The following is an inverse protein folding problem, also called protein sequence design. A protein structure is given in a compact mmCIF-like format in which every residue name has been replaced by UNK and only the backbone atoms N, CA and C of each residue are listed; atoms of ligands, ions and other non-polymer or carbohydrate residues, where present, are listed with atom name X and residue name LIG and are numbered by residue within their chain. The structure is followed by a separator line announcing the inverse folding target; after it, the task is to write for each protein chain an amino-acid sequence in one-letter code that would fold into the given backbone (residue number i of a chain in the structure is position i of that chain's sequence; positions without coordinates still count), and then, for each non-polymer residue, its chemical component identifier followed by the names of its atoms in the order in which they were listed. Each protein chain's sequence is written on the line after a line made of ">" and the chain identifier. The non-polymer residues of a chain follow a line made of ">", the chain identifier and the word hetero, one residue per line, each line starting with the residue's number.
data_IF_045680840523
#
_entry.id   IF_045680840523
#
_cell.length_a   1.000
_cell.length_b   1.000
_cell.length_c   1.000
_cell.angle_alpha   90.00
_cell.angle_beta   90.00
_cell.angle_gamma   90.00
#
_symmetry.space_group_name_H-M   'P 1'
#
loop_
_entity.id
_entity.type
_entity.pdbx_description
1 polymer ?
#
# COMPACT_ATOMS: atom_id res chain seq x y z
N UNK A 1 -28.26 34.94 21.75
CA UNK A 1 -28.47 36.65 21.56
C UNK A 1 -30.13 36.90 21.46
N UNK A 2 -30.41 37.64 22.29
CA UNK A 2 -31.01 38.59 22.73
C UNK A 2 -31.23 39.12 21.33
N UNK A 3 -32.43 39.80 20.54
CA UNK A 3 -33.84 40.31 21.30
C UNK A 3 -34.30 41.85 20.71
N UNK A 4 -35.05 41.52 20.36
CA UNK A 4 -35.94 43.18 20.29
C UNK A 4 -36.14 43.88 19.25
N UNK A 5 -37.07 44.60 17.98
CA UNK A 5 -38.16 45.52 18.60
C UNK A 5 -39.03 45.23 17.45
N UNK A 6 -39.98 44.98 17.73
CA UNK A 6 -41.48 45.70 17.90
C UNK A 6 -41.32 47.25 17.49
N UNK A 7 -42.63 47.87 17.14
CA UNK A 7 -43.94 47.54 17.55
C UNK A 7 -44.64 48.43 16.43
N UNK A 8 -45.89 48.35 16.31
CA UNK A 8 -47.25 48.72 15.37
C UNK A 8 -47.95 50.28 15.73
N UNK A 9 -48.29 50.88 14.74
CA UNK A 9 -48.89 52.29 14.83
C UNK A 9 -50.11 52.32 15.58
N UNK A 10 -50.78 53.24 16.18
CA UNK A 10 -51.79 53.46 16.33
C UNK A 10 -52.09 55.92 16.65
N UNK A 11 -53.47 56.00 16.55
CA UNK A 11 -54.46 57.03 16.09
C UNK A 11 -54.48 58.18 17.67
N UNK A 12 -54.96 59.16 17.48
CA UNK A 12 -55.58 60.13 18.38
C UNK A 12 -55.00 61.52 18.13
N UNK A 13 -56.33 62.56 18.03
CA UNK A 13 -57.39 63.14 17.98
C UNK A 13 -57.45 64.18 18.92
N UNK A 14 -57.98 65.37 18.56
CA UNK A 14 -58.44 66.66 18.91
C UNK A 14 -57.71 67.59 19.36
N UNK A 15 -57.32 68.84 18.72
CA UNK A 15 -58.11 69.86 18.64
C UNK A 15 -58.09 70.78 19.72
N UNK A 16 -58.23 72.60 19.58
CA UNK A 16 -58.51 73.61 19.91
C UNK A 16 -57.63 75.26 19.40
N UNK A 17 -58.47 76.22 19.20
CA UNK A 17 -58.31 77.36 18.56
C UNK A 17 -57.67 77.85 17.36
N UNK A 18 -58.33 78.54 16.57
CA UNK A 18 -58.94 79.36 15.94
C UNK A 18 -58.71 80.67 15.55
N UNK A 19 -58.58 81.14 14.79
CA UNK A 19 -58.55 82.90 14.15
C UNK A 19 -57.29 83.06 12.85
N UNK A 20 -58.43 83.54 11.92
CA UNK A 20 -57.82 84.22 11.18
C UNK A 20 -57.21 83.70 9.60
N UNK A 21 -56.97 83.39 8.31
CA UNK A 21 -57.39 84.29 7.70
C UNK A 21 -58.14 83.43 6.32
N UNK A 22 -59.37 84.09 5.98
CA UNK A 22 -59.61 83.75 4.77
C UNK A 22 -58.45 84.93 3.43
N UNK A 23 -58.46 84.54 2.09
CA UNK A 23 -57.68 84.73 0.96
C UNK A 23 -55.98 83.96 1.06
N UNK A 24 -56.46 82.67 0.17
CA UNK A 24 -55.22 82.51 -0.43
C UNK A 24 -55.72 81.08 -1.45
N UNK A 25 -56.64 80.95 -2.16
CA UNK A 25 -57.51 79.88 -2.76
C UNK A 25 -57.13 80.08 -3.71
N UNK A 26 -55.89 80.69 -4.97
CA UNK A 26 -56.77 80.96 -6.47
C UNK A 26 -55.08 80.88 -6.99
N UNK A 27 -53.72 80.70 -6.57
CA UNK A 27 -52.73 80.98 -7.19
C UNK A 27 -51.52 79.65 -7.04
N UNK A 28 -52.02 78.43 -6.28
CA UNK A 28 -51.11 77.22 -6.16
C UNK A 28 -51.66 76.24 -7.03
N UNK A 29 -52.61 75.58 -7.77
CA UNK A 29 -53.13 74.79 -8.49
C UNK A 29 -51.86 74.46 -9.63
N UNK A 30 -51.22 75.20 -10.38
CA UNK A 30 -50.93 75.38 -11.45
C UNK A 30 -48.91 74.79 -11.21
N UNK A 31 -48.46 75.24 -10.12
CA UNK A 31 -47.19 75.02 -9.89
C UNK A 31 -46.67 73.04 -9.50
N UNK A 32 -48.23 72.58 -8.45
CA UNK A 32 -47.76 71.24 -8.09
C UNK A 32 -48.24 70.27 -8.77
N UNK A 33 -48.90 70.72 -10.64
CA UNK A 33 -48.91 69.79 -11.20
C UNK A 33 -47.64 69.63 -11.75
N UNK A 34 -46.85 70.87 -12.35
CA UNK A 34 -45.88 70.57 -13.12
C UNK A 34 -44.61 70.02 -12.50
N UNK A 35 -44.71 70.39 -10.92
CA UNK A 35 -43.78 69.79 -10.45
C UNK A 35 -43.66 68.19 -10.79
N UNK A 36 -44.98 67.56 -10.33
CA UNK A 36 -45.28 65.85 -10.19
C UNK A 36 -44.58 65.66 -11.72
N UNK A 37 -45.38 66.51 -12.76
CA UNK A 37 -45.07 65.54 -14.15
C UNK A 37 -43.64 65.90 -14.33
N UNK A 38 -42.63 66.78 -13.48
CA UNK A 38 -41.07 66.73 -13.67
C UNK A 38 -40.18 65.85 -12.46
N UNK A 39 -41.23 64.92 -11.91
CA UNK A 39 -40.89 63.88 -10.82
C UNK A 39 -41.21 62.91 -11.33
N UNK A 40 -41.71 62.89 -12.20
CA UNK A 40 -42.39 61.32 -12.95
C UNK A 40 -41.83 60.96 -14.02
N UNK A 41 -41.46 62.21 -14.73
CA UNK A 41 -40.00 62.11 -15.94
C UNK A 41 -38.65 61.85 -15.28
N UNK A 42 -38.24 62.47 -14.19
CA UNK A 42 -37.08 61.49 -13.83
C UNK A 42 -36.70 60.29 -12.88
N UNK A 43 -38.08 60.20 -12.66
CA UNK A 43 -37.75 58.22 -12.15
C UNK A 43 -37.29 57.36 -12.84
N UNK A 44 -37.47 57.42 -13.98
CA UNK A 44 -36.89 56.30 -14.92
C UNK A 44 -35.49 56.87 -15.25
N UNK A 45 -35.35 58.10 -15.25
CA UNK A 45 -33.72 58.37 -15.78
C UNK A 45 -32.87 57.49 -14.45
N UNK A 46 -33.49 57.26 -13.71
CA UNK A 46 -32.46 56.58 -12.34
C UNK A 46 -32.64 55.17 -12.47
N UNK A 47 -33.23 54.95 -12.96
CA UNK A 47 -33.63 53.12 -13.30
C UNK A 47 -32.21 52.47 -14.26
N UNK A 48 -31.52 53.88 -15.09
CA UNK A 48 -30.97 53.30 -16.47
C UNK A 48 -29.58 53.04 -15.37
N UNK A 49 -29.49 52.52 -14.30
CA UNK A 49 -28.21 52.25 -13.67
C UNK A 49 -27.17 51.05 -14.34
N UNK A 50 -26.66 50.87 -15.89
CA UNK A 50 -25.99 50.37 -16.24
C UNK A 50 -25.24 48.28 -15.73
N UNK A 51 -26.34 47.38 -15.93
CA UNK A 51 -26.45 46.40 -16.21
C UNK A 51 -24.96 45.90 -16.69
N UNK A 52 -24.09 46.11 -17.59
CA UNK A 52 -23.32 46.11 -18.04
C UNK A 52 -21.88 45.87 -17.28
N UNK A 53 -21.99 46.51 -16.46
CA UNK A 53 -20.73 47.10 -15.43
C UNK A 53 -21.07 45.52 -14.53
N UNK A 54 -22.38 44.60 -13.76
CA UNK A 54 -22.59 43.50 -13.12
C UNK A 54 -22.60 42.33 -13.59
N UNK A 55 -22.86 42.27 -15.17
CA UNK A 55 -22.63 41.44 -15.99
C UNK A 55 -20.79 41.15 -16.17
N UNK A 56 -20.25 42.48 -16.44
CA UNK A 56 -18.80 41.99 -16.76
C UNK A 56 -18.10 41.24 -15.43
N UNK A 57 -18.56 41.88 -14.21
CA UNK A 57 -18.49 41.52 -12.93
C UNK A 57 -18.91 40.20 -12.47
N UNK A 58 -19.91 39.58 -13.02
CA UNK A 58 -20.12 38.22 -13.22
C UNK A 58 -19.38 37.40 -13.95
N UNK A 59 -19.09 37.44 -15.05
CA UNK A 59 -18.28 36.69 -15.85
C UNK A 59 -16.95 36.79 -15.30
N UNK A 60 -16.12 37.80 -14.82
CA UNK A 60 -14.85 37.38 -14.50
C UNK A 60 -14.99 36.64 -13.38
N UNK A 61 -16.04 36.50 -12.30
CA UNK A 61 -16.22 36.13 -11.03
C UNK A 61 -16.32 33.97 -11.60
N UNK A 62 -17.05 34.22 -12.62
CA UNK A 62 -17.06 32.94 -12.95
C UNK A 62 -15.69 32.09 -13.47
N UNK A 63 -14.95 33.53 -14.15
CA UNK A 63 -13.80 33.04 -14.71
C UNK A 63 -12.70 32.51 -13.55
N UNK A 64 -12.95 33.09 -12.41
CA UNK A 64 -12.11 32.60 -11.71
C UNK A 64 -12.86 31.55 -11.05
N UNK A 65 -13.36 31.10 -10.82
CA UNK A 65 -14.39 30.13 -10.06
C UNK A 65 -13.76 28.60 -11.02
N UNK A 66 -13.96 28.79 -12.08
CA UNK A 66 -13.32 27.68 -12.71
C UNK A 66 -11.70 27.65 -12.86
N UNK A 67 -11.22 28.82 -12.78
CA UNK A 67 -9.54 28.54 -12.45
C UNK A 67 -8.90 28.04 -10.96
N UNK A 68 -10.18 28.06 -10.30
CA UNK A 68 -9.92 27.72 -8.78
C UNK A 68 -9.94 26.35 -9.18
N UNK A 69 -11.48 25.74 -9.37
CA UNK A 69 -11.76 24.56 -9.79
C UNK A 69 -10.78 23.50 -10.83
N UNK A 70 -10.18 24.14 -10.95
CA UNK A 70 -8.57 23.52 -12.16
C UNK A 70 -7.36 23.61 -11.44
N UNK A 71 -7.22 24.29 -10.48
CA UNK A 71 -6.26 24.03 -9.41
C UNK A 71 -6.20 23.05 -8.52
N UNK A 72 -7.99 23.34 -8.03
CA UNK A 72 -8.06 22.11 -6.81
C UNK A 72 -7.80 20.23 -7.10
N UNK A 73 -8.61 20.56 -8.82
CA UNK A 73 -8.88 19.38 -9.56
C UNK A 73 -6.82 18.72 -9.74
N UNK A 74 -5.92 20.08 -10.28
CA UNK A 74 -4.31 19.20 -10.48
C UNK A 74 -3.78 19.44 -8.78
N UNK A 75 -4.30 20.23 -8.26
CA UNK A 75 -3.55 19.96 -6.34
C UNK A 75 -3.59 18.46 -6.02
N UNK A 76 -5.09 17.42 -6.18
CA UNK A 76 -5.93 16.64 -6.20
C UNK A 76 -4.69 15.64 -6.70
N UNK A 77 -4.58 15.80 -7.90
CA UNK A 77 -4.03 14.85 -8.93
C UNK A 77 -2.76 14.59 -8.85
N UNK A 78 -1.88 15.99 -7.98
CA UNK A 78 -0.32 15.67 -7.37
C UNK A 78 -0.17 15.44 -6.73
N UNK A 79 -1.20 15.44 -5.14
CA UNK A 79 -1.03 14.60 -4.18
C UNK A 79 -1.64 13.05 -4.68
N UNK A 80 -1.88 12.23 -5.18
CA UNK A 80 -1.84 11.23 -5.74
C UNK A 80 -0.84 10.66 -6.28
N UNK A 81 -0.23 11.09 -7.08
CA UNK A 81 1.15 10.83 -7.84
C UNK A 81 2.24 11.11 -6.73
N UNK A 82 1.97 11.88 -5.78
CA UNK A 82 2.82 11.88 -5.00
C UNK A 82 2.51 10.57 -3.23
N UNK A 83 1.97 10.10 -3.55
CA UNK A 83 1.52 9.08 -2.44
C UNK A 83 1.51 7.57 -3.62
N UNK A 84 1.61 7.52 -4.51
CA UNK A 84 2.19 6.68 -5.69
C UNK A 84 3.83 6.66 -5.63
N UNK A 85 4.09 7.50 -5.77
CA UNK A 85 5.60 7.62 -5.88
C UNK A 85 6.26 6.98 -4.30
N UNK A 86 5.81 7.56 -3.70
CA UNK A 86 6.15 7.32 -1.72
C UNK A 86 5.82 5.93 -1.77
N UNK A 87 4.62 5.18 -2.23
CA UNK A 87 4.51 3.82 -2.30
C UNK A 87 5.34 2.94 -3.04
N UNK A 88 6.03 3.29 -4.20
CA UNK A 88 6.98 2.85 -4.87
C UNK A 88 8.33 2.99 -4.12
N UNK A 89 8.69 3.97 -3.70
CA UNK A 89 9.59 4.35 -2.89
C UNK A 89 9.76 3.42 -2.15
N UNK A 90 8.56 3.14 -1.03
CA UNK A 90 8.71 1.71 0.16
C UNK A 90 8.94 0.79 -0.71
N UNK A 91 8.34 0.34 -1.33
CA UNK A 91 8.40 -1.01 -2.41
C UNK A 91 9.60 -1.00 -3.00
N UNK A 92 10.67 -0.20 -3.11
CA UNK A 92 11.74 -0.13 -4.19
C UNK A 92 13.64 -0.02 -2.83
N UNK A 93 12.84 0.62 -1.08
CA UNK A 93 13.86 0.19 -0.11
C UNK A 93 13.50 -1.25 0.24
N UNK A 94 12.43 -1.90 0.38
CA UNK A 94 12.48 -3.18 0.47
C UNK A 94 13.14 -4.62 -0.76
N UNK A 95 13.65 -4.15 -1.67
CA UNK A 95 14.18 -4.31 -3.05
C UNK A 95 15.44 -3.96 -3.30
N UNK A 96 16.35 -3.06 -2.25
CA UNK A 96 17.46 -2.52 -2.30
C UNK A 96 18.29 -3.21 -1.75
N UNK A 97 17.73 -4.60 -0.52
CA UNK A 97 18.05 -5.05 -0.23
C UNK A 97 17.68 -6.69 -1.51
N UNK A 98 18.70 -6.18 -2.22
CA UNK A 98 18.48 -7.59 -3.36
C UNK A 98 19.19 -8.64 -2.68
N UNK A 99 18.42 -10.05 -2.35
CA UNK A 99 19.21 -10.69 -1.56
C UNK A 99 20.22 -10.62 -2.03
N UNK A 100 21.44 -10.33 -1.40
CA UNK A 100 23.18 -11.14 -2.19
C UNK A 100 22.51 -12.40 -2.22
N UNK A 101 22.02 -13.29 -3.58
CA UNK A 101 22.33 -13.98 -4.07
C UNK A 101 22.91 -14.95 -2.87
N UNK A 102 22.53 -15.70 -1.70
CA UNK A 102 23.24 -16.55 -1.26
C UNK A 102 23.72 -17.61 -1.95
N UNK A 103 24.81 -17.50 -2.47
CA UNK A 103 25.47 -18.75 -3.22
C UNK A 103 26.41 -19.47 -2.41
N UNK A 104 26.77 -20.95 -2.52
CA UNK A 104 27.20 -21.41 -1.78
C UNK A 104 28.80 -21.00 -1.74
N UNK A 105 29.75 -21.41 -0.51
CA UNK A 105 31.35 -21.33 -0.80
C UNK A 105 31.56 -22.42 -1.79
N UNK A 106 32.50 -21.77 -2.64
CA UNK A 106 33.34 -22.50 -4.12
C UNK A 106 33.59 -24.24 -3.32
N UNK A 107 33.95 -23.96 -1.96
CA UNK A 107 34.78 -25.75 -1.28
C UNK A 107 33.29 -26.08 -1.14
N UNK A 108 32.29 -26.19 -1.72
CA UNK A 108 30.88 -26.43 -1.59
C UNK A 108 30.17 -27.45 -2.78
N UNK A 109 30.72 -26.94 -3.77
CA UNK A 109 30.74 -26.74 -5.56
C UNK A 109 30.35 -28.01 -6.07
N UNK A 110 31.52 -29.30 -5.25
CA UNK A 110 32.04 -30.28 -6.02
C UNK A 110 30.64 -31.12 -5.34
N UNK A 111 30.89 -32.29 -6.44
CA UNK A 111 29.88 -33.40 -5.75
C UNK A 111 30.41 -34.18 -4.34
N UNK A 112 29.68 -34.40 -3.67
CA UNK A 112 29.50 -35.16 -2.45
C UNK A 112 29.15 -36.19 -1.89
N UNK A 113 29.72 -37.38 -1.75
CA UNK A 113 29.50 -38.89 -1.82
C UNK A 113 29.08 -38.97 -0.10
N UNK A 114 27.66 -39.38 0.18
CA UNK A 114 26.76 -39.55 1.26
C UNK A 114 26.74 -40.59 1.62
N UNK A 115 27.14 -40.94 3.17
CA UNK A 115 27.12 -41.81 3.90
C UNK A 115 26.16 -41.74 4.60
N UNK A 116 25.27 -42.49 4.84
CA UNK A 116 23.64 -42.31 5.94
C UNK A 116 23.53 -43.59 7.10
N UNK A 117 23.28 -43.28 7.81
CA UNK A 117 23.74 -44.56 8.81
C UNK A 117 22.14 -44.22 9.92
N UNK A 118 21.07 -45.09 9.80
CA UNK A 118 20.26 -44.97 10.67
C UNK A 118 20.67 -45.52 11.90
N UNK A 119 20.38 -44.10 12.94
CA UNK A 119 21.28 -44.05 14.51
C UNK A 119 19.60 -44.75 15.20
N UNK A 120 18.47 -44.11 15.29
CA UNK A 120 17.18 -44.13 16.08
C UNK A 120 16.28 -44.48 14.72
N UNK A 121 15.00 -45.32 14.76
CA UNK A 121 14.33 -45.17 14.50
C UNK A 121 12.90 -45.56 15.20
N UNK A 122 11.95 -45.25 15.03
CA UNK A 122 10.50 -45.83 15.63
C UNK A 122 9.59 -45.80 14.18
N UNK A 123 9.88 -45.92 13.19
CA UNK A 123 9.35 -45.79 11.75
C UNK A 123 9.50 -47.23 11.40
N UNK A 124 7.92 -48.19 10.72
CA UNK A 124 8.26 -49.64 10.31
C UNK A 124 9.13 -49.60 9.18
N UNK A 125 9.44 -48.54 8.55
CA UNK A 125 9.94 -48.37 7.34
C UNK A 125 11.64 -48.43 7.25
N UNK A 126 12.39 -47.83 8.70
CA UNK A 126 13.87 -47.79 8.36
C UNK A 126 14.44 -48.25 9.91
N UNK A 127 14.99 -49.44 9.52
CA UNK A 127 15.59 -50.24 10.71
C UNK A 127 16.66 -49.60 11.24
N UNK A 128 17.07 -50.18 12.51
CA UNK A 128 18.47 -49.20 13.26
C UNK A 128 19.40 -49.85 12.28
N UNK A 129 20.34 -49.42 11.94
CA UNK A 129 22.33 -49.77 11.31
C UNK A 129 21.55 -49.81 10.02
N UNK A 130 20.78 -49.58 8.86
CA UNK A 130 20.46 -49.58 7.41
C UNK A 130 21.44 -48.15 7.21
N UNK A 131 22.45 -48.74 6.25
CA UNK A 131 22.92 -48.06 5.25
C UNK A 131 22.95 -47.28 4.10
N UNK A 132 23.06 -46.67 3.79
CA UNK A 132 22.76 -45.69 2.25
C UNK A 132 23.77 -44.88 1.68
N UNK A 133 23.63 -44.95 0.10
CA UNK A 133 24.86 -44.01 -0.37
C UNK A 133 24.25 -43.65 -1.35
N UNK A 134 24.52 -42.25 -1.33
CA UNK A 134 23.83 -41.12 -1.91
C UNK A 134 24.88 -39.96 -2.45
N UNK A 135 24.45 -39.58 -3.60
CA UNK A 135 25.47 -38.26 -4.15
C UNK A 135 24.86 -37.44 -4.63
N UNK A 136 25.57 -36.17 -3.81
CA UNK A 136 24.94 -34.38 -3.49
C UNK A 136 25.94 -33.44 -4.27
N UNK A 137 24.37 -32.63 -4.85
CA UNK A 137 25.48 -31.87 -5.66
C UNK A 137 24.53 -30.46 -5.16
N UNK A 138 25.44 -29.42 -4.34
CA UNK A 138 25.09 -28.38 -3.71
C UNK A 138 25.07 -27.24 -5.08
N UNK A 139 23.86 -26.51 -5.70
CA UNK A 139 23.70 -25.74 -6.53
C UNK A 139 23.12 -24.41 -6.04
N UNK A 140 23.44 -23.50 -6.81
CA UNK A 140 22.50 -22.32 -6.27
C UNK A 140 22.27 -21.16 -7.55
N UNK A 141 20.62 -20.53 -7.63
CA UNK A 141 20.74 -19.94 -8.80
C UNK A 141 20.32 -18.96 -8.40
N UNK A 142 19.24 -18.25 -9.37
CA UNK A 142 18.13 -17.10 -9.06
C UNK A 142 17.07 -16.90 -7.80
N UNK A 143 16.58 -18.10 -7.37
CA UNK A 143 15.84 -18.42 -6.60
C UNK A 143 16.25 -19.18 -5.34
N UNK A 144 17.30 -19.03 -5.19
CA UNK A 144 18.26 -20.21 -3.78
C UNK A 144 19.06 -20.52 -3.80
N UNK A 145 19.41 -21.18 -2.47
CA UNK A 145 20.12 -22.44 -2.27
C UNK A 145 19.51 -23.62 -2.68
N UNK A 146 20.43 -24.57 -3.23
CA UNK A 146 19.56 -25.87 -3.46
C UNK A 146 20.58 -27.09 -3.34
N UNK A 147 20.26 -28.54 -2.78
CA UNK A 147 21.13 -29.30 -2.79
C UNK A 147 20.73 -31.07 -3.51
N UNK A 148 20.65 -30.95 -4.47
CA UNK A 148 20.49 -32.11 -5.15
C UNK A 148 20.91 -33.27 -4.74
N UNK A 149 19.83 -34.45 -4.59
CA UNK A 149 20.11 -35.59 -4.18
C UNK A 149 20.10 -36.56 -5.26
N UNK A 150 21.14 -37.04 -6.02
CA UNK A 150 21.81 -38.25 -6.99
C UNK A 150 21.79 -39.65 -7.05
N UNK A 151 20.64 -39.98 -7.91
CA UNK A 151 20.95 -41.86 -7.73
C UNK A 151 21.09 -42.41 -8.87
N UNK A 152 21.99 -42.53 -9.57
CA UNK A 152 21.92 -43.07 -10.85
C UNK A 152 21.87 -41.88 -11.96
N UNK A 153 22.92 -41.02 -11.60
CA UNK A 153 22.98 -39.74 -12.26
C UNK A 153 21.40 -39.16 -12.68
N UNK A 154 20.39 -39.76 -11.77
CA UNK A 154 19.02 -39.11 -11.96
C UNK A 154 19.13 -38.10 -10.86
N UNK A 155 18.55 -37.01 -10.18
CA UNK A 155 17.77 -36.09 -9.30
C UNK A 155 16.55 -37.01 -8.56
N UNK A 156 16.59 -37.75 -7.68
CA UNK A 156 15.66 -38.22 -6.64
C UNK A 156 15.10 -37.59 -5.96
N UNK A 157 15.99 -36.34 -5.18
CA UNK A 157 15.24 -35.32 -4.34
C UNK A 157 15.69 -34.12 -4.50
N UNK A 158 14.98 -32.54 -4.21
CA UNK A 158 15.92 -31.44 -4.23
C UNK A 158 15.45 -30.93 -2.50
N UNK A 159 16.42 -30.53 -2.03
CA UNK A 159 16.56 -29.80 -0.78
C UNK A 159 17.08 -28.40 -0.84
N UNK A 160 15.91 -27.61 -0.14
CA UNK A 160 16.39 -25.78 -0.01
C UNK A 160 17.11 -25.63 0.97
N UNK A 161 18.46 -24.98 1.14
CA UNK A 161 19.68 -25.08 1.52
C UNK A 161 19.27 -23.32 2.19
N UNK A 162 20.07 -23.46 3.38
CA UNK A 162 20.15 -22.22 4.65
C UNK A 162 21.84 -22.62 4.84
N UNK A 163 22.57 -21.51 4.25
CA UNK A 163 23.77 -21.46 4.61
C UNK A 163 24.03 -20.37 5.83
N UNK A 164 24.50 -20.86 6.88
CA UNK A 164 24.61 -20.28 8.19
C UNK A 164 26.08 -20.49 8.62
N UNK A 165 26.25 -19.59 9.60
CA UNK A 165 27.84 -19.51 10.65
C UNK A 165 27.95 -21.08 10.57
N UNK A 166 28.86 -21.97 10.25
CA UNK A 166 29.46 -23.10 9.98
C UNK A 166 28.11 -23.87 10.34
N UNK A 167 26.89 -23.97 9.53
CA UNK A 167 26.02 -24.92 9.98
C UNK A 167 25.10 -24.82 8.41
N UNK A 168 24.89 -25.91 8.07
CA UNK A 168 24.21 -26.30 6.41
C UNK A 168 22.67 -26.82 7.16
N UNK A 169 21.56 -25.87 7.37
CA UNK A 169 20.53 -26.25 6.92
C UNK A 169 19.96 -26.53 5.90
N UNK A 170 19.02 -28.19 5.64
CA UNK A 170 18.43 -28.69 4.12
C UNK A 170 17.12 -28.64 4.96
N UNK A 171 16.31 -28.46 4.05
CA UNK A 171 14.48 -28.86 4.44
C UNK A 171 14.16 -29.60 3.27
N UNK A 172 13.18 -30.10 2.93
CA UNK A 172 12.63 -30.97 2.00
C UNK A 172 12.06 -29.90 1.30
N UNK A 173 12.63 -29.46 0.06
CA UNK A 173 11.60 -28.76 -1.24
C UNK A 173 10.04 -29.59 -1.14
N UNK A 174 8.58 -28.67 -0.31
CA UNK A 174 7.55 -29.44 -0.74
C UNK A 174 7.45 -29.71 -2.13
N UNK A 175 7.79 -31.29 -2.72
CA UNK A 175 7.25 -31.39 -3.82
C UNK A 175 5.53 -31.59 -4.29
N UNK A 176 4.55 -30.59 -4.76
CA UNK A 176 3.37 -30.49 -4.94
C UNK A 176 2.69 -31.94 -5.38
N UNK A 177 3.60 -32.76 -5.70
CA UNK A 177 3.02 -34.21 -6.03
C UNK A 177 2.99 -35.67 -4.97
N UNK A 178 3.50 -35.52 -4.06
CA UNK A 178 3.96 -36.66 -2.86
C UNK A 178 2.92 -37.25 -1.89
N UNK A 179 2.02 -38.08 -2.80
CA UNK A 179 1.06 -38.55 -1.65
C UNK A 179 1.08 -38.99 -0.28
N UNK A 180 2.30 -38.42 0.24
CA UNK A 180 3.11 -38.61 1.77
C UNK A 180 3.43 -37.43 1.99
N UNK A 181 3.13 -37.25 3.52
CA UNK A 181 3.38 -35.87 4.35
C UNK A 181 4.87 -36.34 5.05
N UNK A 182 5.90 -37.07 4.36
CA UNK A 182 7.00 -36.96 5.23
C UNK A 182 7.73 -35.72 5.25
N UNK A 183 8.21 -35.02 6.14
CA UNK A 183 8.88 -34.03 5.81
C UNK A 183 10.85 -34.51 6.72
N UNK A 184 11.79 -34.41 5.74
CA UNK A 184 13.31 -34.46 5.70
C UNK A 184 13.51 -32.97 6.44
N UNK A 185 14.52 -33.05 6.95
CA UNK A 185 14.87 -32.09 7.38
C UNK A 185 16.97 -32.56 7.55
N UNK A 186 17.86 -32.44 7.38
CA UNK A 186 19.03 -32.17 7.26
C UNK A 186 19.67 -30.86 7.82
N UNK A 187 21.11 -31.36 9.45
CA UNK A 187 21.24 -30.19 9.43
C UNK A 187 23.36 -30.94 9.90
N UNK A 188 23.87 -30.57 8.83
CA UNK A 188 25.27 -30.22 8.40
C UNK A 188 25.92 -29.13 9.62
N UNK A 189 26.73 -29.58 11.02
CA UNK A 189 27.10 -28.72 11.28
C UNK A 189 28.59 -28.95 12.12
N UNK A 190 29.05 -30.50 11.26
CA UNK A 190 30.73 -29.93 11.34
C UNK A 190 31.09 -30.45 10.15
N UNK A 191 31.38 -29.05 9.62
CA UNK A 191 32.00 -28.94 8.00
C UNK A 191 33.40 -28.52 8.34
N UNK A 192 33.90 -30.00 7.16
CA UNK A 192 35.60 -29.40 7.45
C UNK A 192 35.72 -29.74 6.12
N UNK A 193 36.63 -29.59 5.60
CA UNK A 193 37.89 -29.42 3.85
C UNK A 193 37.02 -30.60 3.39
N UNK A 194 37.19 -31.96 3.89
CA UNK A 194 37.35 -33.15 3.11
C UNK A 194 36.62 -34.02 3.74
N UNK A 195 35.64 -33.71 4.80
CA UNK A 195 34.58 -34.59 5.60
C UNK A 195 33.53 -33.16 6.04
N UNK A 196 32.29 -33.37 5.67
CA UNK A 196 31.06 -33.43 6.56
C UNK A 196 30.36 -33.80 7.35
N UNK A 197 30.07 -33.37 8.81
CA UNK A 197 29.24 -34.30 9.00
C UNK A 197 27.68 -33.76 9.33
N UNK A 198 26.68 -34.60 9.55
CA UNK A 198 25.35 -34.15 10.48
C UNK A 198 24.32 -34.99 10.65
N UNK A 199 23.60 -34.46 10.87
CA UNK A 199 22.10 -35.20 10.73
C UNK A 199 21.19 -35.25 10.10
N UNK A 200 20.01 -36.11 9.36
CA UNK A 200 18.87 -36.00 8.67
C UNK A 200 18.03 -36.64 9.84
N UNK A 201 17.08 -36.00 9.87
CA UNK A 201 15.60 -36.23 10.71
C UNK A 201 14.96 -36.48 9.48
N UNK A 202 13.99 -37.62 9.28
CA UNK A 202 12.67 -37.89 8.51
C UNK A 202 11.17 -38.15 9.62
N UNK A 203 10.72 -37.21 9.36
CA UNK A 203 8.89 -36.92 9.98
C UNK A 203 8.11 -37.89 8.88
N UNK A 204 7.34 -38.37 9.21
CA UNK A 204 6.68 -39.32 8.48
C UNK A 204 4.91 -39.18 9.34
N UNK A 205 4.45 -39.80 8.02
CA UNK A 205 2.63 -39.44 8.63
C UNK A 205 2.12 -39.47 9.74
N UNK A 206 3.01 -40.45 10.88
CA UNK A 206 2.32 -41.06 11.91
C UNK A 206 3.03 -40.31 13.01
N UNK A 207 3.68 -39.48 12.71
CA UNK A 207 4.53 -38.69 14.07
C UNK A 207 6.13 -39.59 14.02
N UNK A 208 5.94 -40.90 12.73
CA UNK A 208 7.30 -41.87 13.15
C UNK A 208 8.49 -40.82 13.06
N UNK A 209 9.53 -40.78 13.48
CA UNK A 209 10.66 -40.08 13.16
C UNK A 209 11.64 -41.09 12.88
N UNK A 210 12.84 -41.11 12.31
CA UNK A 210 13.89 -41.74 12.23
C UNK A 210 15.15 -40.69 11.62
N UNK A 211 16.58 -40.77 12.60
CA UNK A 211 17.35 -40.08 12.85
C UNK A 211 18.23 -40.66 11.84
N UNK A 212 19.49 -40.29 11.02
CA UNK A 212 20.66 -40.36 10.16
C UNK A 212 21.76 -39.94 10.98
N UNK A 213 22.94 -40.57 10.71
CA UNK A 213 23.99 -39.73 10.79
C UNK A 213 24.43 -39.48 9.29
N UNK A 214 24.50 -38.53 8.94
CA UNK A 214 24.79 -38.49 7.55
C UNK A 214 26.65 -38.13 7.45
N UNK A 215 27.41 -38.64 6.43
CA UNK A 215 28.58 -38.31 6.75
C UNK A 215 28.72 -37.64 4.72
N UNK A 216 29.44 -37.01 4.22
CA UNK A 216 29.63 -36.32 3.39
C UNK A 216 31.00 -36.34 2.79
N UNK A 217 31.66 -37.38 2.19
CA UNK A 217 33.09 -36.90 1.60
C UNK A 217 33.41 -36.52 0.32
N UNK A 218 34.37 -35.95 -0.44
CA UNK A 218 34.49 -35.16 -1.82
C UNK A 218 34.35 -36.53 -2.95
N UNK A 219 33.06 -36.64 -3.76
CA UNK A 219 32.93 -37.85 -4.55
C UNK A 219 34.38 -37.30 -5.67
N UNK A 220 35.36 -38.10 -5.17
CA UNK A 220 36.61 -38.45 -6.52
C UNK A 220 35.83 -38.43 -7.88
N UNK A 221 36.72 -37.12 -9.04
CA UNK A 221 35.93 -37.23 -9.77
C UNK A 221 37.01 -38.03 -11.18
#
# INVERSE_FOLDING_TARGET
>A
MKGNTSIVICRGITAVNRFLCLNCWLQNSTVMTLQKLLVLILIPLLISCNNKKEQELTERENALLEREQKFADKEAEYELLLKMKDSLQLAVQIKDTVPKIKTWPDSLKIKWSSKMICRESNCTNYVIGDQRTEVWDFASDSTGMYANVLSNNEVKRVFRGQYLVNKIVLDSAKESSAKSNIKINVVLDDIKKNVIKGTQTVTGQDNCTAKFSVELTPSKK
#
